data_IF_675002888759
#
_entry.id   IF_675002888759
#
_cell.length_a   1.000
_cell.length_b   1.000
_cell.length_c   1.000
_cell.angle_alpha   90.00
_cell.angle_beta   90.00
_cell.angle_gamma   90.00
#
_symmetry.space_group_name_H-M   'P 1'
#
loop_
_entity.id
_entity.type
_entity.pdbx_description
1 polymer ?
#
# COMPACT_ATOMS: atom_id res chain seq x y z
N UNK A 1 1.44 4.44 -9.24
CA UNK A 1 1.40 4.57 -8.07
C UNK A 1 1.94 3.22 -7.06
N UNK A 2 1.71 1.72 -7.56
CA UNK A 2 2.52 0.47 -7.01
C UNK A 2 3.82 0.75 -6.74
N UNK A 3 4.90 1.32 -7.81
CA UNK A 3 5.93 1.86 -7.34
C UNK A 3 6.24 2.74 -6.54
N UNK A 4 5.41 4.08 -6.43
CA UNK A 4 5.52 4.60 -5.60
C UNK A 4 5.52 4.16 -3.87
N UNK A 5 4.64 3.43 -3.75
CA UNK A 5 4.18 2.78 -2.24
C UNK A 5 5.43 2.04 -1.99
N UNK A 6 5.56 0.98 -3.05
CA UNK A 6 6.82 0.06 -2.74
C UNK A 6 8.29 0.78 -2.41
N UNK A 7 8.30 1.81 -3.25
CA UNK A 7 9.44 2.96 -2.88
C UNK A 7 9.84 3.07 -1.72
N UNK A 8 8.43 3.84 -1.02
CA UNK A 8 7.94 4.42 0.57
C UNK A 8 8.67 3.18 1.39
N UNK A 9 7.58 1.92 1.16
CA UNK A 9 8.23 1.16 2.04
C UNK A 9 9.54 0.34 2.11
N UNK A 10 10.24 0.17 1.03
CA UNK A 10 11.16 -0.80 0.88
C UNK A 10 12.81 0.71 0.78
N UNK A 11 12.47 1.58 0.58
CA UNK A 11 13.71 2.41 0.44
C UNK A 11 13.96 3.92 1.41
N UNK A 12 12.42 4.54 1.30
CA UNK A 12 12.02 5.12 2.55
C UNK A 12 12.24 4.78 3.89
N UNK A 13 11.81 3.48 4.07
CA UNK A 13 11.59 2.85 5.47
C UNK A 13 10.52 3.40 5.86
N UNK A 14 9.38 4.08 5.29
CA UNK A 14 8.05 4.62 6.06
C UNK A 14 7.00 4.15 5.16
N UNK A 15 5.96 4.82 5.74
CA UNK A 15 4.04 4.34 5.33
C UNK A 15 3.80 5.96 4.83
N UNK A 16 2.74 6.14 4.34
CA UNK A 16 1.98 7.02 4.05
C UNK A 16 1.08 7.72 4.71
N UNK A 17 0.44 6.30 4.76
CA UNK A 17 -0.89 6.68 5.75
C UNK A 17 -2.24 7.57 5.57
N UNK A 18 -2.27 7.98 4.32
CA UNK A 18 -3.18 8.19 3.50
C UNK A 18 -3.32 8.41 2.13
N UNK A 19 -3.24 6.64 1.64
CA UNK A 19 -2.88 6.26 -0.06
C UNK A 19 -4.56 6.48 -0.49
N UNK A 20 -4.59 7.88 -1.61
CA UNK A 20 -5.91 8.18 -1.92
C UNK A 20 -5.71 8.77 -3.27
N UNK A 21 -6.74 8.63 -4.19
CA UNK A 21 -6.39 9.37 -5.75
C UNK A 21 -5.72 10.81 -5.84
N UNK A 22 -6.65 11.10 -4.88
CA UNK A 22 -6.49 12.86 -4.52
C UNK A 22 -4.71 13.11 -4.26
N UNK A 23 -4.24 11.74 -3.70
CA UNK A 23 -1.97 12.27 -3.39
C UNK A 23 -1.68 12.00 -4.31
N UNK A 24 -2.09 11.70 -5.78
CA UNK A 24 -1.38 11.90 -7.12
C UNK A 24 -1.67 12.69 -7.65
N UNK A 25 -0.34 13.50 -7.94
CA UNK A 25 -0.22 14.27 -9.28
C UNK A 25 0.24 14.17 -10.18
N UNK A 26 0.12 14.29 -11.11
CA UNK A 26 0.18 13.90 -12.62
C UNK A 26 1.18 15.45 -13.00
N UNK A 27 2.84 15.18 -13.27
CA UNK A 27 3.75 16.43 -13.87
C UNK A 27 3.41 16.63 -15.20
N UNK A 28 4.20 17.39 -15.55
CA UNK A 28 4.63 17.95 -16.98
C UNK A 28 5.05 16.59 -17.91
N UNK A 29 5.73 15.57 -17.62
CA UNK A 29 6.16 14.56 -18.04
C UNK A 29 5.26 13.13 -17.77
N UNK A 30 4.00 13.62 -17.64
CA UNK A 30 3.07 12.77 -17.23
C UNK A 30 3.16 11.19 -16.28
N UNK A 31 3.93 11.74 -15.82
CA UNK A 31 4.45 10.88 -14.48
C UNK A 31 3.44 11.44 -12.96
N UNK A 32 3.01 10.15 -12.69
CA UNK A 32 2.71 9.84 -11.17
C UNK A 32 3.35 10.31 -9.82
N UNK A 33 3.09 11.56 -9.65
CA UNK A 33 4.20 11.92 -8.09
C UNK A 33 2.82 11.66 -6.65
N UNK A 34 3.47 10.98 -6.31
CA UNK A 34 3.02 10.63 -4.21
C UNK A 34 3.35 12.01 -3.26
N UNK A 35 2.11 12.69 -2.91
CA UNK A 35 2.73 14.05 -2.00
C UNK A 35 1.39 13.95 -1.24
N UNK A 36 1.70 15.25 -0.63
CA UNK A 36 0.97 14.94 0.83
C UNK A 36 1.00 13.92 2.35
N UNK A 37 2.40 14.14 2.55
CA UNK A 37 3.14 13.30 3.53
C UNK A 37 2.28 13.85 5.03
N UNK A 38 1.41 14.59 4.91
CA UNK A 38 0.90 14.86 6.50
C UNK A 38 0.16 13.92 6.97
N UNK A 39 1.04 13.04 7.86
CA UNK A 39 0.24 11.64 8.81
C UNK A 39 -0.92 11.73 9.35
N UNK A 40 -2.08 12.39 8.49
CA UNK A 40 -3.56 12.60 8.81
C UNK A 40 -4.19 11.77 8.32
N UNK A 41 -5.41 10.90 8.75
CA UNK A 41 -6.52 9.91 8.74
C UNK A 41 -6.55 9.81 7.32
N UNK A 42 -6.37 8.50 7.11
CA UNK A 42 -6.95 7.89 5.84
C UNK A 42 -8.36 7.83 5.54
N UNK A 43 -9.09 8.48 4.68
CA UNK A 43 -10.70 8.93 4.32
C UNK A 43 -10.70 7.29 4.62
N UNK A 44 -12.40 7.28 5.21
CA UNK A 44 -13.26 6.36 4.96
C UNK A 44 -13.41 5.35 4.16
N UNK A 45 -13.36 6.07 2.44
CA UNK A 45 -13.33 5.40 1.61
C UNK A 45 -12.49 4.82 0.94
N UNK A 46 -11.31 4.81 1.64
CA UNK A 46 -9.94 4.50 1.60
C UNK A 46 -9.18 3.32 2.63
N UNK A 47 -9.61 3.80 3.88
CA UNK A 47 -9.27 3.12 5.11
C UNK A 47 -9.15 1.58 4.98
N UNK A 48 -8.29 1.01 5.53
CA UNK A 48 -8.73 -0.63 5.93
C UNK A 48 -9.68 -0.89 7.00
N UNK A 49 -10.60 -1.97 6.62
CA UNK A 49 -11.42 -1.41 7.65
C UNK A 49 -11.10 -2.39 8.90
N UNK A 50 -10.02 -3.20 9.19
CA UNK A 50 -9.19 -3.35 10.29
C UNK A 50 -8.18 -1.89 11.07
N UNK A 51 -8.06 -0.91 10.47
CA UNK A 51 -7.47 0.37 11.05
C UNK A 51 -8.17 1.55 11.57
N UNK A 52 -9.69 1.10 11.64
CA UNK A 52 -10.69 2.20 12.44
C UNK A 52 -10.01 2.24 13.74
N UNK A 53 -9.45 1.73 14.07
CA UNK A 53 -9.34 2.24 15.77
C UNK A 53 -10.06 1.19 16.82
N UNK A 54 -10.77 0.01 16.35
CA UNK A 54 -11.40 -0.75 16.71
C UNK A 54 -10.90 -2.00 17.27
N UNK A 55 -9.99 -2.32 17.11
CA UNK A 55 -8.65 -3.48 16.46
C UNK A 55 -7.53 -3.45 17.56
N UNK A 56 -6.80 -4.17 18.28
CA UNK A 56 -5.41 -4.38 18.12
C UNK A 56 -5.22 -5.40 17.15
N UNK A 57 -3.50 -5.83 16.86
CA UNK A 57 -2.85 -6.54 16.08
C UNK A 57 -1.70 -6.93 16.63
N UNK A 58 -1.16 -8.81 16.53
CA UNK A 58 -0.26 -9.07 16.96
C UNK A 58 -0.09 -10.34 15.56
N UNK A 59 1.38 -10.34 16.34
CA UNK A 59 1.69 -11.80 14.60
C UNK A 59 1.90 -13.27 15.62
N UNK A 60 0.77 -14.29 15.02
CA UNK A 60 1.41 -15.59 15.61
C UNK A 60 2.57 -15.68 15.81
N UNK A 61 2.61 -16.04 17.18
CA UNK A 61 3.64 -17.26 17.35
C UNK A 61 4.50 -15.46 18.41
N UNK A 62 3.82 -14.53 18.62
CA UNK A 62 5.10 -13.49 19.63
C UNK A 62 4.91 -13.60 21.09
N UNK A 63 3.90 -14.13 21.55
CA UNK A 63 3.70 -14.44 22.82
C UNK A 63 4.45 -15.19 23.86
N UNK A 64 5.17 -15.54 23.54
CA UNK A 64 6.11 -16.73 24.14
C UNK A 64 7.57 -16.73 24.04
N UNK A 65 7.93 -15.46 24.47
CA UNK A 65 9.55 -15.36 24.55
C UNK A 65 9.77 -14.03 25.13
N UNK A 66 10.13 -13.57 26.44
CA UNK A 66 10.89 -12.89 27.44
C UNK A 66 11.96 -11.73 26.72
N UNK A 67 11.48 -10.29 27.67
CA UNK A 67 13.07 -9.56 27.59
C UNK A 67 14.34 -10.33 27.47
N UNK A 68 14.58 -9.22 25.89
CA UNK A 68 16.20 -9.19 26.33
C UNK A 68 16.47 -8.18 25.97
N UNK A 69 16.88 -7.11 26.11
CA UNK A 69 17.82 -5.19 26.08
C UNK A 69 18.26 -5.86 24.98
N UNK A 70 18.27 -5.13 23.83
CA UNK A 70 19.54 -4.75 22.67
C UNK A 70 19.85 -3.43 22.94
N UNK A 71 21.10 -3.24 23.36
CA UNK A 71 21.65 -1.91 23.69
C UNK A 71 21.68 -1.08 22.34
N UNK A 72 21.68 0.51 22.47
CA UNK A 72 21.92 0.89 20.90
C UNK A 72 23.41 1.05 20.69
N UNK A 73 24.35 0.93 19.66
CA UNK A 73 25.57 0.98 19.16
C UNK A 73 25.87 1.86 17.97
N UNK A 74 25.68 3.19 17.85
CA UNK A 74 25.67 4.18 17.24
C UNK A 74 27.12 4.86 16.57
N UNK A 75 27.72 4.15 15.57
CA UNK A 75 29.00 5.21 15.29
C UNK A 75 28.48 5.67 13.36
N UNK A 76 28.39 6.68 13.61
CA UNK A 76 28.74 7.56 12.44
C UNK A 76 29.58 7.29 11.58
N UNK A 77 29.93 7.46 10.51
CA UNK A 77 30.97 8.21 9.64
C UNK A 77 30.82 8.61 8.62
N UNK A 78 30.70 10.14 8.50
CA UNK A 78 30.32 10.38 7.44
C UNK A 78 31.60 10.53 6.26
N UNK A 79 31.23 10.07 5.14
CA UNK A 79 32.43 11.12 3.96
C UNK A 79 31.40 11.28 2.99
N UNK A 80 31.66 12.98 2.32
CA UNK A 80 31.40 13.20 1.35
C UNK A 80 32.16 13.31 0.77
N UNK A 81 31.42 12.67 -0.98
CA UNK A 81 31.89 12.69 -1.91
C UNK A 81 30.80 13.23 -3.28
N UNK A 82 30.84 14.22 -3.79
CA UNK A 82 30.18 15.31 -4.35
C UNK A 82 30.19 14.00 -5.92
N UNK A 83 29.70 13.65 -6.59
CA UNK A 83 29.54 13.56 -7.99
C UNK A 83 28.63 13.51 -9.16
N UNK A 84 28.69 14.48 -10.12
CA UNK A 84 27.15 14.57 -10.94
C UNK A 84 27.37 13.08 -11.93
N UNK A 85 25.42 12.93 -12.39
CA UNK A 85 25.44 11.81 -12.91
C UNK A 85 24.04 12.12 -13.48
N UNK A 86 23.82 12.40 -14.71
CA UNK A 86 22.44 12.00 -15.14
C UNK A 86 21.30 11.50 -15.39
N UNK A 87 20.13 11.64 -14.99
CA UNK A 87 19.32 10.41 -14.09
C UNK A 87 18.19 10.26 -15.19
N UNK A 88 18.40 8.65 -16.40
CA UNK A 88 17.65 8.25 -17.29
C UNK A 88 17.33 7.37 -16.01
N UNK A 89 15.28 7.36 -15.86
CA UNK A 89 14.80 6.47 -14.88
C UNK A 89 14.78 4.72 -15.05
N UNK A 90 16.01 4.16 -14.40
CA UNK A 90 16.39 2.66 -15.05
C UNK A 90 15.34 1.93 -13.61
N UNK A 91 14.16 1.19 -13.73
CA UNK A 91 13.69 0.79 -13.29
C UNK A 91 14.28 -0.83 -12.76
N UNK A 92 15.43 -0.88 -12.54
CA UNK A 92 16.67 -2.02 -12.25
C UNK A 92 16.90 -2.90 -11.84
N UNK A 93 16.45 -2.49 -9.84
CA UNK A 93 17.32 -2.82 -8.59
C UNK A 93 16.02 -3.49 -8.22
N UNK A 94 15.25 -4.40 -8.38
CA UNK A 94 13.92 -5.57 -7.58
C UNK A 94 14.63 -6.45 -7.58
N UNK A 95 14.96 -6.96 -6.79
CA UNK A 95 15.94 -8.30 -6.94
C UNK A 95 14.88 -9.08 -7.41
N UNK A 96 15.38 -10.03 -8.25
CA UNK A 96 14.87 -11.44 -8.71
C UNK A 96 14.15 -12.27 -7.62
N UNK A 97 13.11 -13.08 -7.40
CA UNK A 97 13.01 -13.63 -6.60
C UNK A 97 13.65 -15.07 -5.85
N UNK A 98 13.95 -15.38 -4.72
CA UNK A 98 14.20 -16.23 -3.80
C UNK A 98 13.13 -17.20 -4.27
N UNK A 99 13.52 -18.32 -5.16
CA UNK A 99 12.50 -19.60 -5.32
C UNK A 99 11.96 -20.16 -3.67
N UNK A 100 12.60 -19.70 -2.18
CA UNK A 100 11.86 -20.17 -1.22
C UNK A 100 11.07 -19.09 -0.76
N UNK A 101 10.01 -19.36 -1.24
CA UNK A 101 8.61 -18.38 -0.18
C UNK A 101 8.87 -18.26 1.35
N UNK A 102 9.77 -17.31 1.93
CA UNK A 102 9.64 -17.19 3.53
C UNK A 102 8.37 -16.85 3.16
N UNK A 103 7.77 -17.73 4.45
CA UNK A 103 6.41 -17.76 4.80
C UNK A 103 6.09 -16.15 5.69
N UNK A 104 5.14 -15.64 5.14
CA UNK A 104 4.96 -14.15 5.43
C UNK A 104 4.34 -14.56 7.09
N UNK A 105 4.93 -13.53 8.11
CA UNK A 105 4.05 -13.56 9.63
C UNK A 105 2.63 -13.69 9.31
N UNK A 106 2.24 -14.43 9.98
CA UNK A 106 0.57 -14.26 10.19
C UNK A 106 0.31 -13.30 10.89
N UNK A 107 -0.82 -12.02 10.82
CA UNK A 107 -1.35 -11.31 11.45
C UNK A 107 -2.91 -12.10 12.19
N UNK A 108 -2.88 -11.49 13.74
CA UNK A 108 -4.17 -11.58 14.11
C UNK A 108 -4.60 -10.60 15.16
N UNK A 109 -5.79 -10.27 14.69
CA UNK A 109 -6.56 -8.89 15.03
C UNK A 109 -7.22 -9.35 16.41
N UNK A 110 -7.68 -8.70 17.24
CA UNK A 110 -8.43 -8.77 18.36
C UNK A 110 -8.89 -7.90 18.50
N UNK A 111 -10.54 -7.87 19.27
CA UNK A 111 -10.89 -6.24 19.44
C UNK A 111 -10.15 -5.51 20.85
N UNK A 112 -10.29 -4.34 20.34
CA UNK A 112 -9.62 -3.95 21.98
C UNK A 112 -10.97 -3.33 22.62
N UNK A 113 -10.09 -3.40 23.75
CA UNK A 113 -10.73 -3.54 25.04
C UNK A 113 -10.73 -2.05 25.78
N UNK A 114 -9.91 -1.38 25.32
CA UNK A 114 -9.48 -0.04 25.99
C UNK A 114 -10.35 1.53 25.46
N UNK A 115 -10.11 2.29 25.87
CA UNK A 115 -10.52 3.23 26.21
C UNK A 115 -10.74 3.79 24.19
N UNK A 116 -12.05 4.13 24.10
CA UNK A 116 -12.38 4.02 22.66
C UNK A 116 -11.12 5.13 21.82
N UNK A 117 -10.31 4.45 20.74
CA UNK A 117 -9.54 4.97 19.53
C UNK A 117 -10.54 5.89 18.56
N UNK A 118 -10.40 6.76 18.53
CA UNK A 118 -11.00 7.63 17.27
C UNK A 118 -10.22 7.66 15.82
N UNK A 119 -9.96 7.08 15.07
CA UNK A 119 -9.41 7.93 13.84
C UNK A 119 -10.04 9.27 13.54
N UNK A 120 -10.01 10.43 14.53
CA UNK A 120 -9.65 11.84 14.13
C UNK A 120 -8.53 12.61 14.76
N UNK A 121 -8.17 13.32 14.07
CA UNK A 121 -7.25 14.13 14.20
C UNK A 121 -5.91 13.76 15.32
N UNK A 122 -6.30 13.55 16.70
CA UNK A 122 -5.77 13.29 18.07
C UNK A 122 -5.13 11.50 18.09
N UNK A 123 -5.69 10.45 17.46
CA UNK A 123 -5.74 9.62 17.94
C UNK A 123 -5.84 8.11 16.69
N UNK A 124 -4.87 8.07 15.77
CA UNK A 124 -5.13 7.06 14.98
C UNK A 124 -4.17 5.97 15.24
N UNK A 125 -4.42 4.68 14.49
CA UNK A 125 -3.21 3.51 14.89
C UNK A 125 -2.54 3.74 14.03
N UNK A 126 -2.56 4.29 13.51
CA UNK A 126 -1.24 4.27 12.42
C UNK A 126 -0.27 4.52 13.29
N UNK A 127 0.27 5.56 14.06
CA UNK A 127 1.50 5.78 14.50
C UNK A 127 1.95 4.59 15.78
N UNK A 128 1.08 3.51 16.08
CA UNK A 128 1.60 2.89 17.02
C UNK A 128 1.51 1.69 15.95
N UNK A 129 1.49 1.49 14.74
CA UNK A 129 1.54 0.47 13.63
C UNK A 129 2.74 0.48 13.37
N UNK A 130 3.34 1.92 12.85
CA UNK A 130 4.51 2.01 12.17
C UNK A 130 5.11 1.66 13.18
N UNK A 131 5.13 1.94 14.70
CA UNK A 131 6.54 1.65 15.44
C UNK A 131 6.34 0.00 15.90
N UNK A 132 5.50 -0.59 16.12
CA UNK A 132 5.74 -1.94 16.33
C UNK A 132 4.87 -2.54 15.64
N UNK A 133 4.07 -2.23 14.71
CA UNK A 133 3.60 -3.47 13.90
C UNK A 133 3.75 -2.94 11.87
N UNK A 134 4.69 -2.97 11.96
CA UNK A 134 4.89 -2.60 10.34
C UNK A 134 4.04 -3.02 8.96
N UNK A 135 4.01 -4.51 9.48
CA UNK A 135 3.16 -5.46 8.29
C UNK A 135 1.92 -5.28 8.58
N UNK A 136 0.84 -4.90 9.54
CA UNK A 136 -0.34 -4.75 9.42
C UNK A 136 -0.42 -3.10 9.09
N UNK A 137 0.59 -2.18 8.97
CA UNK A 137 0.51 -1.28 8.74
C UNK A 137 0.67 -1.02 7.00
N UNK A 138 1.48 -2.09 6.47
CA UNK A 138 1.91 -2.55 4.88
C UNK A 138 0.43 -2.50 4.49
N UNK A 139 -0.26 -3.64 5.22
CA UNK A 139 -1.57 -4.53 4.69
C UNK A 139 -2.52 -3.38 4.47
N UNK A 140 -2.85 -2.51 5.42
CA UNK A 140 -3.79 -1.39 5.30
C UNK A 140 -3.54 -0.44 4.19
N UNK A 141 -2.23 -0.06 4.17
CA UNK A 141 -1.72 0.73 2.68
C UNK A 141 -2.28 0.07 1.44
N UNK A 142 -2.09 -1.40 1.21
CA UNK A 142 -2.33 -2.39 0.01
C UNK A 142 -3.52 -1.81 -0.06
N UNK A 143 -4.58 -2.19 0.79
CA UNK A 143 -6.07 -2.06 0.66
C UNK A 143 -6.14 -0.83 0.55
N UNK A 144 -5.64 0.89 0.86
CA UNK A 144 -5.93 2.00 0.80
C UNK A 144 -5.52 2.28 -0.88
N UNK A 145 -4.28 1.32 -1.28
CA UNK A 145 -4.01 1.58 -2.90
C UNK A 145 -5.01 0.82 -3.61
N UNK A 146 -5.43 -0.04 -3.31
CA UNK A 146 -6.39 -1.14 -4.06
C UNK A 146 -7.65 -0.43 -4.24
N UNK A 147 -8.32 -0.08 -3.08
CA UNK A 147 -9.83 0.91 -3.78
C UNK A 147 -9.15 2.36 -4.21
N UNK A 148 -8.07 3.03 -4.15
CA UNK A 148 -7.57 4.19 -4.82
C UNK A 148 -7.84 3.65 -6.00
N UNK A 149 -7.10 1.89 -7.20
CA UNK A 149 -7.23 1.17 -8.08
C UNK A 149 -8.79 0.99 -8.54
N UNK A 150 -9.57 0.66 -7.82
CA UNK A 150 -10.36 0.69 -8.17
C UNK A 150 -11.35 1.62 -8.38
N UNK A 151 -11.03 2.76 -7.43
CA UNK A 151 -11.44 3.66 -7.63
C UNK A 151 -11.50 4.87 -9.52
N UNK A 152 -10.21 4.78 -9.67
CA UNK A 152 -9.50 4.46 -11.20
C UNK A 152 -10.06 4.04 -12.47
N UNK A 153 -10.07 2.56 -12.08
CA UNK A 153 -10.24 1.61 -13.27
C UNK A 153 -11.75 1.70 -12.80
N UNK A 154 -12.79 1.50 -12.43
CA UNK A 154 -14.42 2.05 -12.31
C UNK A 154 -15.24 2.71 -12.41
N UNK A 155 -14.30 3.85 -12.26
CA UNK A 155 -15.20 5.41 -11.94
C UNK A 155 -16.39 5.40 -11.90
N UNK A 156 -16.69 4.82 -10.70
CA UNK A 156 -18.40 4.85 -9.54
C UNK A 156 -18.80 6.05 -10.24
N UNK A 157 -20.47 6.05 -10.44
CA UNK A 157 -21.49 7.79 -10.46
C UNK A 157 -21.65 7.31 -8.91
N UNK A 158 -20.92 7.58 -7.69
CA UNK A 158 -21.43 8.06 -6.70
C UNK A 158 -20.63 9.11 -5.96
N UNK A 159 -21.28 9.67 -4.84
CA UNK A 159 -21.11 10.29 -3.86
C UNK A 159 -20.41 9.96 -2.50
N UNK A 160 -19.21 10.07 -2.42
CA UNK A 160 -18.02 9.63 -1.48
C UNK A 160 -18.09 10.53 -0.53
N UNK A 161 -19.07 11.55 -0.25
CA UNK A 161 -19.13 12.05 0.80
C UNK A 161 -20.32 12.13 1.80
N UNK A 162 -21.21 10.66 1.83
CA UNK A 162 -22.01 10.20 2.30
C UNK A 162 -21.10 8.93 2.91
N UNK A 163 -20.07 8.90 2.98
CA UNK A 163 -19.38 7.43 3.71
C UNK A 163 -18.52 7.96 4.89
N UNK A 164 -19.12 7.43 5.90
CA UNK A 164 -18.83 7.26 7.39
C UNK A 164 -18.02 6.30 7.58
N UNK A 165 -17.87 4.67 6.90
CA UNK A 165 -17.24 3.80 8.02
C UNK A 165 -16.69 2.96 6.28
N UNK A 166 -15.54 2.39 6.23
CA UNK A 166 -15.26 1.68 4.79
C UNK A 166 -16.04 0.58 4.89
N UNK A 167 -16.83 0.27 5.60
CA UNK A 167 -17.93 -0.92 5.42
C UNK A 167 -19.15 -0.65 4.86
N UNK A 168 -19.11 0.51 4.59
CA UNK A 168 -20.42 1.11 4.24
C UNK A 168 -20.57 1.42 2.42
N UNK A 169 -19.27 1.34 2.13
CA UNK A 169 -18.49 1.39 0.42
C UNK A 169 -19.16 -0.32 -0.40
N UNK A 170 -19.73 -0.62 -0.60
CA UNK A 170 -19.67 -1.96 -1.65
C UNK A 170 -18.48 -1.36 -3.22
N UNK A 171 -17.80 -2.47 -3.06
CA UNK A 171 -17.16 -2.71 -4.54
C UNK A 171 -17.97 -3.09 -5.65
N UNK A 172 -18.25 -3.04 -6.58
CA UNK A 172 -18.41 -3.76 -8.12
C UNK A 172 -17.51 -3.10 -9.54
N UNK A 173 -17.76 -4.48 -10.28
CA UNK A 173 -16.94 -4.02 -11.42
C UNK A 173 -18.28 -3.61 -12.76
N UNK A 174 -19.61 -3.52 -12.04
CA UNK A 174 -20.80 -2.85 -13.38
C UNK A 174 -20.29 -2.06 -14.46
N UNK A 175 -20.09 -2.16 -15.89
CA UNK A 175 -19.76 -1.63 -16.79
C UNK A 175 -18.35 -1.28 -17.14
N UNK A 176 -17.22 -2.15 -16.23
CA UNK A 176 -15.90 -2.18 -16.41
C UNK A 176 -15.88 -3.34 -17.20
N UNK A 177 -16.04 -3.67 -18.00
CA UNK A 177 -16.29 -4.40 -19.23
C UNK A 177 -14.69 -4.91 -20.07
N UNK A 178 -14.32 -3.79 -20.24
CA UNK A 178 -13.11 -3.47 -20.90
C UNK A 178 -11.80 -3.23 -19.87
N UNK A 179 -11.58 -3.60 -18.44
CA UNK A 179 -11.16 -3.54 -17.92
C UNK A 179 -10.31 -5.18 -17.47
N UNK A 180 -9.32 -5.99 -18.02
CA UNK A 180 -8.42 -7.00 -17.98
C UNK A 180 -8.92 -7.45 -16.70
N UNK A 181 -9.75 -8.91 -16.38
CA UNK A 181 -9.97 -9.81 -15.39
C UNK A 181 -8.82 -9.84 -14.51
N UNK A 182 -7.72 -10.09 -14.84
CA UNK A 182 -6.24 -10.36 -14.16
C UNK A 182 -5.99 -9.15 -13.00
N UNK A 183 -6.44 -8.30 -13.38
CA UNK A 183 -6.23 -6.67 -13.16
C UNK A 183 -7.11 -6.62 -11.99
N UNK A 184 -8.67 -6.53 -12.19
CA UNK A 184 -9.71 -6.89 -11.29
C UNK A 184 -9.83 -7.75 -10.26
N UNK A 185 -8.81 -8.92 -9.79
CA UNK A 185 -8.87 -9.92 -9.21
C UNK A 185 -7.79 -9.55 -8.75
N UNK A 186 -6.62 -8.84 -8.83
CA UNK A 186 -5.45 -8.30 -8.18
C UNK A 186 -6.41 -6.76 -7.38
N UNK A 187 -6.92 -5.99 -7.74
CA UNK A 187 -7.48 -4.99 -7.36
C UNK A 187 -8.34 -5.50 -5.90
N UNK A 188 -9.05 -6.48 -6.22
CA UNK A 188 -9.78 -7.09 -5.10
C UNK A 188 -9.05 -8.31 -4.24
N UNK A 189 -8.07 -9.05 -4.87
CA UNK A 189 -7.25 -9.17 -3.63
C UNK A 189 -6.53 -8.44 -2.87
N UNK A 190 -5.96 -7.05 -3.02
CA UNK A 190 -5.78 -6.32 -2.42
C UNK A 190 -6.45 -5.35 -1.34
N UNK A 191 -7.89 -5.59 -2.06
CA UNK A 191 -9.02 -5.40 -0.60
C UNK A 191 -9.68 -6.37 -0.04
N UNK A 192 -8.77 -7.32 0.39
CA UNK A 192 -9.57 -8.77 0.57
C UNK A 192 -10.03 -7.81 2.38
N UNK A 193 -10.79 -8.88 2.87
CA UNK A 193 -11.38 -8.51 4.19
C UNK A 193 -10.27 -8.43 5.32
N UNK A 194 -9.73 -10.14 5.34
CA UNK A 194 -8.58 -10.72 5.97
C UNK A 194 -7.63 -9.59 5.69
N UNK A 195 -6.74 -9.38 6.24
CA UNK A 195 -5.31 -8.70 5.78
C UNK A 195 -4.52 -9.31 5.34
N UNK A 196 -4.73 -11.01 5.86
CA UNK A 196 -3.64 -12.00 5.68
C UNK A 196 -3.74 -12.08 3.99
N UNK A 197 -4.75 -12.34 3.67
CA UNK A 197 -5.03 -12.50 1.77
C UNK A 197 -4.24 -11.70 1.02
N UNK A 198 -3.81 -10.33 1.71
CA UNK A 198 -3.92 -9.21 0.70
C UNK A 198 -2.28 -9.82 0.26
N UNK A 199 -1.67 -9.30 -1.18
CA UNK A 199 -0.66 -9.05 -2.01
C UNK A 199 0.31 -8.30 -0.56
N UNK A 200 1.80 -8.48 -0.55
CA UNK A 200 2.66 -7.42 0.03
C UNK A 200 3.00 -6.66 -0.95
N UNK A 201 3.62 -5.28 -0.54
CA UNK A 201 3.72 -4.44 -1.93
C UNK A 201 4.50 -4.97 -2.81
N UNK A 202 5.11 -5.44 -2.47
CA UNK A 202 6.32 -6.29 -3.70
C UNK A 202 5.80 -7.54 -4.71
N UNK A 203 4.45 -8.18 -4.31
CA UNK A 203 3.54 -8.86 -5.32
C UNK A 203 3.00 -8.10 -5.77
N UNK A 204 2.71 -7.08 -5.12
CA UNK A 204 1.68 -6.08 -6.05
C UNK A 204 2.38 -5.32 -6.81
N UNK A 205 3.31 -4.84 -6.81
CA UNK A 205 4.36 -4.21 -7.90
C UNK A 205 4.91 -5.26 -9.07
N UNK A 206 5.54 -5.87 -8.58
CA UNK A 206 5.47 -7.21 -9.57
C UNK A 206 4.36 -8.11 -10.99
N UNK A 207 3.15 -7.68 -10.05
CA UNK A 207 2.20 -7.69 -10.73
C UNK A 207 1.84 -6.47 -11.76
N UNK A 208 1.67 -5.47 -11.40
CA UNK A 208 1.66 -4.15 -12.22
C UNK A 208 2.44 -4.03 -12.94
N UNK A 209 4.24 -4.37 -12.77
CA UNK A 209 5.44 -4.35 -13.68
C UNK A 209 4.85 -5.13 -14.67
N UNK A 210 4.51 -6.60 -14.72
CA UNK A 210 4.04 -7.42 -15.61
C UNK A 210 2.93 -6.86 -16.23
N UNK A 211 1.83 -6.92 -16.08
CA UNK A 211 0.58 -6.20 -16.69
C UNK A 211 0.88 -5.00 -17.41
N UNK A 212 1.85 -4.35 -17.15
CA UNK A 212 2.18 -2.94 -18.23
C UNK A 212 2.94 -3.34 -19.20
N UNK A 213 3.87 -4.42 -18.94
CA UNK A 213 5.12 -5.29 -20.36
C UNK A 213 3.75 -5.37 -20.94
N UNK A 214 2.98 -6.50 -20.72
CA UNK A 214 2.17 -7.40 -20.89
C UNK A 214 0.88 -6.27 -22.69
N UNK A 215 0.76 -5.47 -21.16
CA UNK A 215 -0.19 -4.59 -21.99
C UNK A 215 0.24 -3.75 -23.21
N UNK A 216 1.55 -3.13 -23.13
CA UNK A 216 2.52 -2.42 -24.04
C UNK A 216 2.77 -3.55 -25.43
N UNK A 217 3.38 -4.72 -24.93
CA UNK A 217 3.72 -5.99 -25.70
C UNK A 217 2.47 -6.12 -26.99
N UNK A 218 0.95 -6.15 -26.42
CA UNK A 218 0.13 -6.46 -26.96
C UNK A 218 -0.49 -5.18 -28.45
N UNK A 219 -0.28 -4.09 -27.67
CA UNK A 219 -0.44 -2.50 -28.24
C UNK A 219 0.72 -2.67 -29.24
N UNK A 220 1.67 -2.83 -29.09
CA UNK A 220 3.07 -2.59 -29.98
C UNK A 220 2.75 -3.80 -31.25
N UNK A 221 2.20 -4.77 -30.71
CA UNK A 221 1.45 -5.90 -31.82
C UNK A 221 0.53 -5.87 -32.63
N UNK A 222 -0.14 -5.29 -32.15
CA UNK A 222 -1.87 -4.01 -32.73
C UNK A 222 -1.23 -3.00 -33.53
N UNK A 223 0.01 -2.79 -33.95
CA UNK A 223 0.10 -0.98 -34.81
C UNK A 223 -0.47 -0.09 -34.33
N UNK A 224 -0.84 0.02 -33.30
CA UNK A 224 -1.62 1.14 -32.77
C UNK A 224 -1.03 2.72 -31.98
N UNK A 225 0.53 2.57 -32.45
CA UNK A 225 1.29 3.77 -32.37
C UNK A 225 2.26 3.99 -33.59
N UNK A 226 1.72 4.87 -34.68
CA UNK A 226 2.74 5.25 -35.55
C UNK A 226 2.77 6.77 -35.39
#
# INVERSE_FOLDING_TARGET
MAAAIAHVHRVAHTYHMDIKPGNFLIDGNKDLILCDWEQSDAPPTTLGPEADGTWDVAVVGEDGGKAGGRENDNERKEDVQAGKEDDKGSTGDYPAPSDKAVSRPRLVYTKYEGPPRRNTEEVTVFPIWNAARPLALELAEVFSLGRSMWMLLRQPAMDFDEIEHPNELSTDWDGAEDIPELWKGMVDRCMADDPNERPDVMEMLRFWVKAWEDYRGDNDRLGYWG
#
